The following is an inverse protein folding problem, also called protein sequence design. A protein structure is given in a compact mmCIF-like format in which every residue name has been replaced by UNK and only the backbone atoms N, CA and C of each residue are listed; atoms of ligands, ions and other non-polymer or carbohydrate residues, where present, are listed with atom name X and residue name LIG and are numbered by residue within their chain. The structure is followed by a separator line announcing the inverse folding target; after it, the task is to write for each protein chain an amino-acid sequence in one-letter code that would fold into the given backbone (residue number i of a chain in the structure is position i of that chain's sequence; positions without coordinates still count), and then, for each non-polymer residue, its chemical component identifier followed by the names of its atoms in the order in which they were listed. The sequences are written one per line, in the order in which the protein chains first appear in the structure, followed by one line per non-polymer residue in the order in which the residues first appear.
data_IF_784644780167
#
_entry.id   IF_784644780167
#
_cell.length_a   1.000
_cell.length_b   1.000
_cell.length_c   1.000
_cell.angle_alpha   90.00
_cell.angle_beta   90.00
_cell.angle_gamma   90.00
#
_symmetry.space_group_name_H-M   'P 1'
#
loop_
_entity.id
_entity.type
_entity.pdbx_description
1 polymer ?
#
# COMPACT_ATOMS: atom_id res chain seq x y z
N UNK A 1 22.47 -25.56 5.29
CA UNK A 1 21.95 -25.23 3.89
C UNK A 1 21.57 -23.75 3.69
N UNK A 2 21.89 -22.94 3.42
CA UNK A 2 21.50 -21.55 3.57
C UNK A 2 20.15 -21.32 2.16
N UNK A 3 19.24 -21.08 2.41
CA UNK A 3 18.27 -20.74 1.37
C UNK A 3 18.00 -18.99 1.33
N UNK A 4 18.11 -19.05 -0.02
CA UNK A 4 18.36 -17.36 -0.02
C UNK A 4 17.11 -17.01 -1.21
N UNK A 5 15.70 -16.63 -0.12
CA UNK A 5 14.86 -15.65 -0.54
C UNK A 5 14.82 -14.95 -1.69
N UNK A 6 13.84 -14.57 -2.40
CA UNK A 6 13.91 -13.70 -3.02
C UNK A 6 12.28 -12.94 -3.25
N UNK A 7 12.69 -11.53 -2.68
CA UNK A 7 11.39 -11.51 -2.17
C UNK A 7 11.17 -10.28 -3.45
N UNK A 8 10.04 -9.90 -3.28
CA UNK A 8 9.10 -8.90 -4.55
C UNK A 8 9.63 -7.71 -4.08
N UNK A 9 10.42 -7.04 -5.40
CA UNK A 9 10.32 -5.31 -5.15
C UNK A 9 9.10 -4.25 -4.90
N UNK A 10 7.91 -5.03 -5.17
CA UNK A 10 6.88 -4.37 -5.32
C UNK A 10 5.51 -5.13 -5.63
N UNK A 11 4.47 -4.55 -5.40
CA UNK A 11 3.44 -5.37 -5.19
C UNK A 11 2.16 -4.51 -6.28
N UNK A 12 0.99 -5.65 -6.57
CA UNK A 12 0.01 -4.86 -7.56
C UNK A 12 -1.15 -4.48 -6.58
N UNK A 13 -2.39 -3.59 -7.23
CA UNK A 13 -2.84 -3.05 -6.43
C UNK A 13 -3.98 -4.38 -5.86
N UNK A 14 -4.37 -5.31 -6.03
CA UNK A 14 -4.56 -6.60 -5.67
C UNK A 14 -4.00 -7.25 -4.56
N UNK A 15 -2.36 -7.53 -4.70
CA UNK A 15 -2.40 -7.87 -3.41
C UNK A 15 -2.01 -6.68 -2.16
N UNK A 16 -1.85 -5.13 -2.29
CA UNK A 16 -2.35 -4.18 -1.59
C UNK A 16 -3.55 -4.36 -0.86
N UNK A 17 -4.30 -4.51 -1.82
CA UNK A 17 -5.99 -4.81 -1.12
C UNK A 17 -6.07 -5.88 -0.52
N UNK A 18 -5.35 -7.06 -0.40
CA UNK A 18 -4.98 -8.58 0.28
C UNK A 18 -4.11 -8.56 1.58
N UNK A 19 -3.33 -7.26 2.15
CA UNK A 19 -2.39 -7.30 2.85
C UNK A 19 -3.21 -5.75 3.80
N UNK A 20 -4.17 -5.05 3.29
CA UNK A 20 -4.81 -4.16 3.84
C UNK A 20 -6.12 -4.80 4.74
N UNK A 21 -6.55 -5.63 3.85
CA UNK A 21 -7.79 -6.38 3.99
C UNK A 21 -9.14 -5.92 3.84
N UNK A 22 -8.77 -4.63 2.50
CA UNK A 22 -9.59 -3.84 1.98
C UNK A 22 -10.43 -4.44 0.43
N UNK A 23 -11.18 -4.40 0.18
CA UNK A 23 -12.25 -4.92 -1.63
C UNK A 23 -10.82 -3.78 -2.27
N UNK A 24 -11.03 -4.34 -3.49
CA UNK A 24 -10.23 -4.22 -4.56
C UNK A 24 -10.80 -2.51 -5.14
N UNK A 25 -12.21 -2.16 -5.09
CA UNK A 25 -12.56 -1.03 -6.09
C UNK A 25 -12.13 0.03 -5.06
N UNK A 26 -11.73 -0.15 -3.88
CA UNK A 26 -11.49 0.79 -2.48
C UNK A 26 -9.79 1.63 -2.68
N UNK A 27 -8.66 -0.12 -2.59
CA UNK A 27 -7.63 0.00 -3.22
C UNK A 27 -7.38 1.11 -4.52
N UNK A 28 -7.98 0.59 -5.60
CA UNK A 28 -8.31 1.64 -6.26
C UNK A 28 -8.22 2.74 -6.71
N UNK A 29 -9.26 3.00 -5.37
CA UNK A 29 -9.87 4.88 -4.98
C UNK A 29 -8.60 5.17 -4.53
N UNK A 30 -7.63 4.48 -3.53
CA UNK A 30 -6.69 4.76 -2.90
C UNK A 30 -6.00 5.01 -3.70
N UNK A 31 -5.02 4.41 -4.38
CA UNK A 31 -4.27 4.48 -5.80
C UNK A 31 -4.31 6.23 -6.78
N UNK A 32 -5.68 5.78 -7.47
CA UNK A 32 -6.00 6.83 -7.66
C UNK A 32 -6.47 8.52 -7.52
N UNK A 33 -6.49 8.32 -6.14
CA UNK A 33 -6.81 9.40 -5.54
C UNK A 33 -5.20 9.84 -4.92
N UNK A 34 -4.29 9.35 -5.32
CA UNK A 34 -2.56 9.31 -4.67
C UNK A 34 -2.80 9.07 -3.19
N UNK A 35 -3.48 8.89 -2.65
CA UNK A 35 -3.28 8.50 -0.99
C UNK A 35 -2.74 7.39 -0.65
N UNK A 36 -2.58 6.06 -1.09
CA UNK A 36 -1.30 5.29 -1.69
C UNK A 36 -1.19 5.71 -3.32
N UNK A 37 0.61 6.06 -2.83
CA UNK A 37 1.45 6.25 -3.97
C UNK A 37 1.60 4.92 -4.80
N UNK A 38 1.89 5.09 -6.34
CA UNK A 38 2.29 4.05 -7.00
C UNK A 38 2.68 4.41 -8.58
N UNK A 39 3.40 3.72 -9.23
CA UNK A 39 3.99 4.03 -10.35
C UNK A 39 3.23 3.15 -11.32
N UNK A 40 3.03 4.24 -12.15
CA UNK A 40 2.49 3.66 -13.37
C UNK A 40 3.21 2.56 -14.41
N UNK A 41 3.66 1.57 -14.67
CA UNK A 41 3.78 0.95 -15.40
C UNK A 41 3.68 0.21 -16.67
N UNK A 42 3.38 1.03 -17.87
CA UNK A 42 2.16 0.33 -18.85
C UNK A 42 1.42 0.74 -18.31
N UNK A 43 -0.12 0.07 -18.81
CA UNK A 43 -1.07 -0.48 -18.25
C UNK A 43 -1.76 -0.90 -16.79
N UNK A 44 -0.90 -0.61 -15.89
CA UNK A 44 -0.61 -1.33 -14.75
C UNK A 44 -0.13 -0.47 -13.76
N UNK A 45 -0.58 -0.29 -12.62
CA UNK A 45 0.21 0.39 -11.20
C UNK A 45 0.90 -0.64 -10.70
N UNK A 46 1.71 -0.27 -9.72
CA UNK A 46 2.88 -1.17 -9.06
C UNK A 46 2.75 -0.01 -7.56
N UNK A 47 2.99 -0.94 -6.76
CA UNK A 47 3.03 0.00 -5.26
C UNK A 47 3.94 -0.78 -4.19
N UNK A 48 5.13 0.00 -3.90
CA UNK A 48 6.08 -0.24 -3.19
C UNK A 48 6.02 -0.41 -2.04
N UNK A 49 6.34 -1.59 -1.28
CA UNK A 49 6.14 -1.97 0.06
C UNK A 49 6.07 -0.56 1.22
N UNK A 50 7.16 0.05 0.88
CA UNK A 50 7.34 1.48 2.38
C UNK A 50 6.52 1.98 1.78
N UNK A 51 5.53 2.09 0.55
CA UNK A 51 4.19 3.26 0.21
C UNK A 51 3.24 2.56 1.03
N UNK A 52 3.38 1.45 1.22
CA UNK A 52 2.29 1.00 1.71
C UNK A 52 1.97 1.26 3.29
N UNK A 53 3.47 0.96 4.25
CA UNK A 53 4.02 1.41 5.13
C UNK A 53 3.18 2.84 5.36
N UNK A 54 4.24 3.35 4.62
CA UNK A 54 3.74 5.35 4.52
C UNK A 54 2.30 5.61 5.05
N UNK A 55 1.58 4.72 4.33
CA UNK A 55 -0.19 4.86 4.16
C UNK A 55 -0.16 4.61 5.50
N UNK A 56 -0.20 3.23 5.95
CA UNK A 56 -0.80 3.06 7.54
C UNK A 56 -0.25 3.89 8.61
N UNK A 57 1.33 4.33 8.59
CA UNK A 57 1.82 5.04 9.36
C UNK A 57 0.95 6.82 9.23
N UNK A 58 0.25 6.94 8.31
CA UNK A 58 -0.33 8.49 8.26
C UNK A 58 -1.64 7.73 8.92
N UNK A 59 -2.30 6.85 8.86
CA UNK A 59 -3.71 6.39 9.21
C UNK A 59 -3.92 6.70 10.77
N UNK A 60 -2.38 6.12 11.10
CA UNK A 60 -2.44 5.76 12.27
C UNK A 60 -1.94 6.99 13.46
N UNK A 61 -1.28 8.42 12.89
CA UNK A 61 -1.19 9.43 13.33
C UNK A 61 -1.92 9.96 13.26
N UNK A 62 -2.90 10.12 12.25
CA UNK A 62 -4.30 10.64 12.00
C UNK A 62 -5.21 10.68 13.20
N UNK A 63 -5.35 8.88 13.60
CA UNK A 63 -5.99 8.81 14.79
C UNK A 63 -5.50 8.78 15.96
N UNK A 64 -4.60 8.92 15.90
CA UNK A 64 -3.41 9.29 17.48
C UNK A 64 -3.51 10.58 17.70
N UNK A 65 -3.82 11.73 17.01
CA UNK A 65 -4.33 12.94 17.04
C UNK A 65 -6.05 13.03 17.46
N UNK A 66 -6.17 12.86 16.89
CA UNK A 66 -8.25 12.45 17.25
C UNK A 66 -8.31 12.26 18.54
N UNK A 67 -7.68 10.97 19.06
CA UNK A 67 -7.91 10.35 20.56
C UNK A 67 -7.51 11.53 21.21
N UNK A 68 -6.38 12.43 21.40
CA UNK A 68 -5.35 13.50 21.97
C UNK A 68 -5.96 14.72 21.90
N UNK A 69 -7.32 14.97 21.19
CA UNK A 69 -8.26 16.08 20.72
C UNK A 69 -9.06 16.14 22.22
#
# INVERSE_FOLDING_TARGET
MTTTVIERKWHTTAEVAQMLGYGLSKTKMLVLTGEIRSIKDGRNRRILPRWVDEYIARLARDAEMEWSA
#
